data_IF_135139372623
#
_entry.id   IF_135139372623
#
_cell.length_a   1.000
_cell.length_b   1.000
_cell.length_c   1.000
_cell.angle_alpha   90.00
_cell.angle_beta   90.00
_cell.angle_gamma   90.00
#
_symmetry.space_group_name_H-M   'P 1'
#
loop_
_entity.id
_entity.type
_entity.pdbx_description
1 polymer ?
#
# COMPACT_ATOMS: atom_id res chain seq x y z
N UNK A 1 -5.84 1.84 3.75
CA UNK A 1 -5.94 0.44 3.02
C UNK A 1 -4.68 -0.43 2.73
N UNK A 2 -4.90 -1.24 2.19
CA UNK A 2 -4.22 -2.54 1.96
C UNK A 2 -4.07 -2.71 0.21
N UNK A 3 -2.61 -2.29 -0.35
CA UNK A 3 -3.34 -2.60 -1.96
C UNK A 3 -3.01 -4.22 -1.85
N UNK A 4 -2.53 -5.47 -1.53
CA UNK A 4 -1.95 -6.77 -1.47
C UNK A 4 -3.36 -7.80 -0.95
N UNK A 5 -4.41 -6.81 -1.57
CA UNK A 5 -6.45 -7.63 -0.92
C UNK A 5 -6.40 -9.03 -1.00
N UNK A 6 -5.16 -9.50 -2.23
CA UNK A 6 -5.60 -11.44 -2.23
C UNK A 6 -4.39 -11.86 -1.64
N UNK A 7 -3.63 -11.23 -0.54
CA UNK A 7 -2.83 -11.31 -0.01
C UNK A 7 -3.10 -12.37 1.26
N UNK A 8 -2.87 -14.17 1.99
CA UNK A 8 -3.93 -14.49 2.98
C UNK A 8 -3.28 -14.00 4.28
N UNK A 9 -2.20 -13.37 4.73
CA UNK A 9 -1.76 -12.58 5.45
C UNK A 9 -2.68 -10.96 5.71
N UNK A 10 -2.67 -10.45 4.58
CA UNK A 10 -3.12 -9.67 4.48
C UNK A 10 -4.79 -9.27 4.49
N UNK A 11 -5.15 -10.32 4.50
CA UNK A 11 -6.84 -10.71 4.85
C UNK A 11 -7.01 -10.70 5.98
N UNK A 12 -5.98 -11.37 6.83
CA UNK A 12 -6.10 -11.87 8.04
C UNK A 12 -6.37 -10.46 8.76
N UNK A 13 -5.29 -9.73 8.41
CA UNK A 13 -5.08 -8.45 9.45
C UNK A 13 -6.24 -7.74 8.88
N UNK A 14 -7.09 -7.64 7.89
CA UNK A 14 -7.47 -6.73 7.62
C UNK A 14 -9.36 -7.20 8.63
N UNK A 15 -9.40 -8.36 8.47
CA UNK A 15 -10.15 -9.24 9.33
C UNK A 15 -10.25 -8.77 10.75
N UNK A 16 -9.09 -8.31 11.27
CA UNK A 16 -8.96 -7.80 12.82
C UNK A 16 -9.20 -6.80 13.14
N UNK A 17 -8.72 -6.14 11.90
CA UNK A 17 -8.64 -4.49 12.50
C UNK A 17 -10.35 -4.19 12.08
N UNK A 18 -11.11 -4.48 11.31
CA UNK A 18 -12.54 -4.80 10.82
C UNK A 18 -13.03 -4.90 12.11
N UNK A 19 -12.87 -6.37 12.76
CA UNK A 19 -13.26 -6.78 14.13
C UNK A 19 -13.07 -6.11 15.22
N UNK A 20 -12.07 -5.16 15.14
CA UNK A 20 -11.63 -4.60 16.68
C UNK A 20 -12.12 -3.35 16.58
N UNK A 21 -12.68 -3.04 15.45
CA UNK A 21 -12.99 -1.74 15.33
C UNK A 21 -11.81 -0.47 14.72
N UNK A 22 -10.79 -0.41 14.50
CA UNK A 22 -9.87 0.16 14.72
C UNK A 22 -9.52 1.12 13.64
N UNK A 23 -10.25 0.76 12.48
CA UNK A 23 -9.98 1.58 11.26
C UNK A 23 -11.00 0.83 10.11
N UNK A 24 -11.43 1.78 9.30
CA UNK A 24 -12.20 1.57 7.97
C UNK A 24 -10.97 0.79 6.89
N UNK A 25 -11.29 -0.09 6.27
CA UNK A 25 -10.44 -1.32 5.59
C UNK A 25 -10.97 -0.58 4.07
N UNK A 26 -9.84 -0.58 3.26
CA UNK A 26 -9.76 -0.58 2.02
C UNK A 26 -8.90 -1.86 1.37
N UNK A 27 -9.67 -2.72 0.60
CA UNK A 27 -8.42 -3.66 0.13
C UNK A 27 -8.47 -3.70 -1.62
N UNK A 28 -7.60 -3.65 -1.71
CA UNK A 28 -7.33 -3.59 -3.51
C UNK A 28 -7.29 -5.04 -4.16
N UNK A 29 -7.89 -5.20 -5.21
CA UNK A 29 -7.80 -6.74 -5.94
C UNK A 29 -8.89 -7.34 -6.25
N UNK A 30 -8.84 -8.21 -7.30
CA UNK A 30 -9.88 -8.59 -7.67
C UNK A 30 -11.22 -9.90 -6.61
N UNK A 31 -12.18 -8.51 -6.44
CA UNK A 31 -13.48 -8.51 -5.37
C UNK A 31 -13.56 -10.29 -5.31
N UNK A 32 -13.77 -11.21 -6.19
CA UNK A 32 -14.07 -12.61 -6.21
C UNK A 32 -13.12 -13.52 -5.37
N UNK A 33 -11.96 -13.15 -5.81
CA UNK A 33 -11.35 -14.12 -5.11
C UNK A 33 -10.40 -12.95 -3.71
N UNK A 34 -11.40 -12.15 -3.52
CA UNK A 34 -11.00 -11.68 -1.96
C UNK A 34 -11.74 -12.20 -1.10
N UNK A 35 -13.28 -12.77 -1.75
CA UNK A 35 -13.97 -12.95 -0.63
C UNK A 35 -14.01 -14.57 -0.84
N UNK A 36 -13.52 -15.14 -2.15
CA UNK A 36 -13.34 -16.29 -1.79
C UNK A 36 -12.03 -16.36 -0.74
N UNK A 37 -11.01 -16.36 -1.21
CA UNK A 37 -10.13 -16.71 0.15
C UNK A 37 -10.81 -16.39 1.29
N UNK A 38 -11.40 -15.40 1.66
CA UNK A 38 -12.44 -15.33 3.28
C UNK A 38 -13.04 -16.05 3.68
N UNK A 39 -13.43 -16.65 2.58
CA UNK A 39 -14.46 -17.62 3.09
C UNK A 39 -13.73 -19.52 3.26
N UNK A 40 -12.64 -19.29 2.58
CA UNK A 40 -11.63 -20.49 2.64
C UNK A 40 -11.10 -20.49 4.13
N UNK A 41 -10.73 -19.28 4.64
CA UNK A 41 -9.94 -18.39 6.10
C UNK A 41 -11.24 -18.69 6.77
N UNK A 42 -12.41 -18.25 6.56
CA UNK A 42 -13.36 -18.78 7.61
C UNK A 42 -13.81 -17.09 8.42
N UNK A 43 -12.66 -15.86 7.44
CA UNK A 43 -12.68 -14.88 7.88
C UNK A 43 -14.62 -13.88 7.79
N UNK A 44 -14.81 -13.20 9.12
CA UNK A 44 -16.13 -12.98 9.29
C UNK A 44 -16.45 -11.67 8.75
N UNK A 45 -15.28 -10.48 8.72
CA UNK A 45 -15.36 -9.17 8.85
C UNK A 45 -15.18 -8.82 7.45
N UNK A 46 -14.44 -9.33 5.96
CA UNK A 46 -14.54 -8.45 5.53
C UNK A 46 -14.80 -8.24 4.31
N UNK A 47 -16.66 -8.77 5.14
CA UNK A 47 -17.61 -7.87 3.86
C UNK A 47 -17.64 -5.92 4.45
N UNK A 48 -17.13 -5.91 5.68
CA UNK A 48 -16.82 -4.48 6.12
C UNK A 48 -16.00 -3.58 5.25
N UNK A 49 -15.01 -4.48 4.15
CA UNK A 49 -14.08 -3.65 3.96
C UNK A 49 -14.78 -2.89 2.54
N UNK A 50 -14.73 -1.98 2.17
CA UNK A 50 -14.51 -1.37 0.72
C UNK A 50 -13.68 -2.27 -0.34
N UNK A 51 -13.77 -2.97 -1.10
CA UNK A 51 -13.38 -4.04 -2.15
C UNK A 51 -12.71 -2.92 -3.48
N UNK A 52 -12.02 -2.94 -3.91
CA UNK A 52 -11.27 -1.85 -5.31
C UNK A 52 -10.60 -2.88 -6.18
N UNK A 53 -11.62 -3.34 -6.93
CA UNK A 53 -10.65 -3.79 -8.07
C UNK A 53 -10.23 -2.93 -9.08
N UNK A 54 -8.87 -3.28 -9.40
CA UNK A 54 -8.18 -1.90 -10.15
C UNK A 54 -8.64 -2.30 -11.97
N UNK A 55 -9.43 -3.18 -12.14
CA UNK A 55 -9.49 -3.25 -13.28
C UNK A 55 -10.58 -3.60 -13.82
N UNK A 56 -11.80 -3.21 -12.48
CA UNK A 56 -13.16 -2.79 -12.62
C UNK A 56 -13.23 -1.57 -12.18
N UNK A 57 -12.79 -0.65 -11.66
CA UNK A 57 -12.36 0.51 -10.71
C UNK A 57 -13.61 1.57 -11.86
N UNK A 58 -14.50 2.11 -11.44
CA UNK A 58 -15.05 2.90 -12.41
C UNK A 58 -14.74 4.16 -11.70
N UNK A 59 -13.67 4.47 -11.10
CA UNK A 59 -12.73 6.33 -11.12
C UNK A 59 -11.28 5.61 -11.92
N UNK A 60 -11.43 4.52 -12.40
CA UNK A 60 -9.92 4.49 -13.37
C UNK A 60 -8.99 5.73 -14.50
N UNK A 61 -10.23 6.63 -14.95
CA UNK A 61 -9.87 7.70 -16.05
C UNK A 61 -9.50 8.82 -14.92
N UNK A 62 -10.00 8.95 -13.48
CA UNK A 62 -9.74 9.69 -12.31
C UNK A 62 -8.46 9.67 -12.15
N UNK A 63 -7.73 8.55 -11.57
CA UNK A 63 -6.68 7.66 -11.35
C UNK A 63 -5.63 8.27 -12.29
N UNK A 64 -5.90 7.77 -13.48
CA UNK A 64 -5.33 8.22 -14.54
C UNK A 64 -4.40 9.00 -15.15
N UNK A 65 -5.91 9.98 -15.07
CA UNK A 65 -5.44 11.73 -15.34
C UNK A 65 -4.56 12.42 -13.91
N UNK A 66 -4.57 12.11 -13.23
CA UNK A 66 -3.95 12.26 -11.58
C UNK A 66 -2.93 12.06 -11.99
N UNK A 67 -2.30 10.70 -12.18
CA UNK A 67 -1.02 10.51 -12.34
C UNK A 67 -0.42 10.89 -14.02
N UNK A 68 -0.90 11.16 -15.38
CA UNK A 68 -0.13 11.75 -16.63
C UNK A 68 -0.09 13.08 -15.76
N UNK A 69 -1.17 13.95 -15.27
CA UNK A 69 -0.93 15.42 -14.96
C UNK A 69 0.12 15.76 -14.13
N UNK A 70 0.67 14.71 -12.73
CA UNK A 70 1.92 14.37 -11.80
C UNK A 70 2.97 13.88 -12.88
N UNK A 71 2.90 13.40 -14.21
CA UNK A 71 4.61 12.67 -14.60
C UNK A 71 4.63 13.32 -16.08
N UNK A 72 3.39 14.19 -17.04
CA UNK A 72 3.50 14.48 -18.12
C UNK A 72 4.91 15.04 -18.48
N UNK A 73 5.31 15.64 -17.74
CA UNK A 73 6.59 16.78 -17.39
C UNK A 73 8.07 15.59 -17.26
N UNK A 74 7.81 14.31 -17.45
CA UNK A 74 9.08 13.23 -17.39
C UNK A 74 8.44 12.15 -18.50
N UNK A 75 7.51 12.76 -19.68
CA UNK A 75 7.69 11.59 -20.75
C UNK A 75 6.62 10.80 -20.64
N UNK A 76 5.53 10.78 -19.36
CA UNK A 76 4.69 9.86 -19.69
C UNK A 76 3.37 10.02 -20.02
N UNK A 77 2.64 9.05 -20.98
CA UNK A 77 1.95 9.20 -21.48
C UNK A 77 0.26 8.77 -21.13
N UNK A 78 -0.78 9.34 -21.73
CA UNK A 78 -2.11 9.07 -20.85
C UNK A 78 -2.38 7.49 -21.15
N UNK A 79 -1.96 6.81 -22.35
CA UNK A 79 -2.15 5.10 -22.33
C UNK A 79 -1.26 4.70 -21.07
N UNK A 80 0.13 4.92 -21.09
CA UNK A 80 0.43 4.61 -19.87
C UNK A 80 0.31 4.96 -18.61
N UNK A 81 -0.22 5.93 -18.09
CA UNK A 81 -1.47 6.36 -16.62
C UNK A 81 -1.96 5.48 -16.79
N UNK A 82 -2.91 4.61 -17.61
CA UNK A 82 -4.36 3.89 -17.80
C UNK A 82 -3.59 2.71 -17.76
N UNK A 83 -2.61 2.27 -17.88
CA UNK A 83 -2.03 0.87 -17.36
C UNK A 83 -1.62 0.92 -15.69
N UNK A 84 -0.68 1.92 -14.89
CA UNK A 84 -0.98 2.49 -14.23
C UNK A 84 -1.36 2.47 -13.08
N UNK A 85 -2.81 3.04 -13.85
CA UNK A 85 -4.09 2.69 -12.72
C UNK A 85 -4.37 1.29 -12.34
N UNK A 86 -3.97 0.40 -13.42
CA UNK A 86 -4.51 -0.91 -13.19
C UNK A 86 -3.81 -1.31 -12.26
N UNK A 87 -2.53 -0.93 -12.08
CA UNK A 87 -1.68 -1.72 -10.92
C UNK A 87 -2.02 -1.60 -9.71
N UNK A 88 -2.04 -2.53 -8.92
CA UNK A 88 -2.94 -2.45 -7.50
C UNK A 88 -1.81 -1.50 -6.34
N UNK A 89 -0.97 -1.59 -6.71
CA UNK A 89 0.52 -0.39 -5.52
C UNK A 89 0.14 1.00 -6.44
N UNK A 90 -0.08 1.32 -7.44
CA UNK A 90 0.45 2.40 -8.19
C UNK A 90 -1.41 3.63 -8.07
N UNK A 91 -2.46 2.20 -8.10
CA UNK A 91 -4.23 2.16 -7.62
C UNK A 91 -3.71 2.79 -6.29
N UNK A 92 -3.36 1.85 -5.56
CA UNK A 92 -3.42 2.84 -3.86
C UNK A 92 -2.65 3.88 -3.78
N UNK A 93 -1.50 3.86 -4.28
CA UNK A 93 -1.12 5.30 -4.15
C UNK A 93 -1.55 6.72 -4.26
N UNK A 94 -2.41 6.34 -5.87
CA UNK A 94 -2.70 7.11 -6.28
C UNK A 94 -4.13 8.22 -5.52
N UNK A 95 -4.65 6.84 -5.14
CA UNK A 95 -5.88 6.76 -3.75
C UNK A 95 -6.06 7.67 -2.72
N UNK A 96 -4.29 7.39 -2.43
CA UNK A 96 -3.79 8.36 -1.01
C UNK A 96 -3.43 9.36 -1.47
N UNK A 97 -3.25 10.09 -2.79
CA UNK A 97 -2.87 11.15 -2.95
C UNK A 97 -3.95 11.98 -3.61
N UNK A 98 -5.49 11.62 -3.71
CA UNK A 98 -6.62 11.69 -4.08
C UNK A 98 -7.65 12.44 -3.16
N UNK A 99 -6.65 11.98 -1.94
CA UNK A 99 -7.43 11.58 -0.73
C UNK A 99 -8.51 10.54 -0.17
N UNK A 100 -8.59 9.83 -0.94
CA UNK A 100 -9.48 8.77 -0.93
C UNK A 100 -9.15 7.85 0.08
N UNK A 101 -7.87 8.04 1.02
CA UNK A 101 -7.67 7.21 1.93
C UNK A 101 -6.25 8.27 2.79
N UNK A 102 -6.53 7.80 4.30
CA UNK A 102 -5.36 8.38 4.92
C UNK A 102 -4.60 7.72 5.34
N UNK A 103 -4.01 6.44 4.90
CA UNK A 103 -3.26 5.67 5.01
C UNK A 103 -2.59 4.40 3.52
N UNK A 104 -1.77 4.27 3.87
CA UNK A 104 -1.24 2.82 2.78
C UNK A 104 -0.37 1.65 3.50
N UNK A 105 -0.62 0.77 3.93
CA UNK A 105 0.30 -0.33 4.39
C UNK A 105 0.32 -1.41 3.20
N UNK A 106 1.69 -1.97 2.97
CA UNK A 106 1.95 -2.67 1.96
C UNK A 106 3.53 -3.44 2.08
N UNK A 107 3.75 -4.51 2.04
CA UNK A 107 5.01 -5.09 2.01
C UNK A 107 4.81 -7.00 2.02
N UNK A 108 3.65 -7.33 2.19
CA UNK A 108 3.31 -8.70 2.14
C UNK A 108 4.18 -9.08 1.34
N UNK A 109 3.94 -9.02 0.26
CA UNK A 109 4.66 -9.86 -1.01
C UNK A 109 5.43 -9.03 -1.98
N UNK A 110 5.13 -7.51 -1.86
CA UNK A 110 5.67 -6.78 -2.77
C UNK A 110 7.19 -6.51 -2.85
N UNK A 111 7.95 -6.55 -3.37
CA UNK A 111 9.88 -5.77 -3.46
C UNK A 111 9.33 -4.41 -2.85
N UNK A 112 10.56 -3.82 -2.20
CA UNK A 112 10.54 -2.72 -1.65
C UNK A 112 10.75 -1.62 -2.79
N UNK A 113 11.05 -1.86 -3.63
CA UNK A 113 11.02 -1.00 -5.10
C UNK A 113 9.95 -0.59 -5.94
N UNK A 114 9.14 -1.87 -5.88
CA UNK A 114 7.32 -2.04 -6.09
C UNK A 114 6.86 -0.95 -5.59
N UNK A 115 7.23 -0.86 -3.73
CA UNK A 115 6.42 -0.05 -2.83
C UNK A 115 7.17 1.77 -3.49
N UNK A 116 7.78 1.73 -3.08
CA UNK A 116 8.72 3.00 -3.24
C UNK A 116 8.39 3.73 -4.17
N UNK A 117 8.71 2.76 -5.46
CA UNK A 117 8.41 3.63 -7.19
C UNK A 117 7.03 4.43 -7.10
N UNK A 118 6.26 4.38 -6.89
CA UNK A 118 4.82 4.80 -6.94
C UNK A 118 4.88 6.06 -5.80
N UNK A 119 4.65 5.34 -4.68
CA UNK A 119 5.58 6.70 -3.59
C UNK A 119 6.16 7.88 -3.93
N UNK A 120 7.92 7.30 -4.69
CA UNK A 120 8.05 8.70 -4.81
C UNK A 120 7.77 9.07 -6.38
N UNK A 121 7.39 8.64 -6.81
CA UNK A 121 6.42 9.31 -8.09
C UNK A 121 5.76 10.03 -7.96
N UNK A 122 4.81 9.69 -6.90
CA UNK A 122 3.53 10.42 -6.95
C UNK A 122 3.65 11.39 -5.42
N UNK A 123 3.80 10.95 -4.28
CA UNK A 123 3.87 11.61 -3.24
C UNK A 123 4.75 12.43 -2.87
N UNK A 124 6.28 11.81 -3.43
CA UNK A 124 7.10 12.44 -2.71
C UNK A 124 7.82 12.78 -1.57
N UNK A 125 8.78 13.31 -1.50
CA UNK A 125 9.28 13.80 -0.12
C UNK A 125 8.60 14.73 0.65
N UNK A 126 9.22 14.79 1.73
CA UNK A 126 8.35 16.24 2.12
C UNK A 126 9.44 17.43 1.42
N UNK A 127 8.64 18.71 1.79
CA UNK A 127 9.63 19.77 1.55
C UNK A 127 10.63 20.01 2.14
N UNK A 128 11.87 20.09 1.41
CA UNK A 128 13.19 20.52 2.32
C UNK A 128 14.07 19.17 2.10
N UNK A 129 13.56 17.75 2.39
CA UNK A 129 13.77 16.55 2.23
C UNK A 129 14.49 15.93 0.84
N UNK A 130 15.51 15.71 0.74
CA UNK A 130 15.83 15.34 -0.43
C UNK A 130 16.59 13.70 -0.81
N UNK A 131 16.28 13.25 0.37
CA UNK A 131 16.39 11.73 0.30
C UNK A 131 15.41 10.86 1.25
N UNK A 132 15.30 9.62 0.87
CA UNK A 132 14.82 8.24 1.81
C UNK A 132 15.48 8.18 2.70
N UNK A 133 15.35 7.97 3.57
CA UNK A 133 15.86 6.98 4.37
C UNK A 133 15.26 5.53 5.30
N UNK A 134 15.54 4.62 5.16
CA UNK A 134 15.21 3.42 6.35
C UNK A 134 15.64 3.42 7.25
N UNK A 135 15.00 3.22 8.67
CA UNK A 135 15.72 2.80 9.31
C UNK A 135 15.14 1.30 10.43
N UNK A 136 15.81 0.32 11.11
CA UNK A 136 14.91 -0.80 12.15
C UNK A 136 16.03 -0.32 13.51
N UNK A 137 14.79 -0.07 14.12
CA UNK A 137 15.00 -0.29 15.41
C UNK A 137 14.38 -1.64 16.45
N UNK A 138 15.67 -2.46 16.39
CA UNK A 138 15.54 -3.75 17.24
C UNK A 138 15.91 -3.69 18.83
N UNK A 139 14.94 -4.35 18.92
CA UNK A 139 14.88 -4.85 20.36
C UNK A 139 14.89 -6.19 21.09
N UNK A 140 16.35 -6.55 21.38
CA UNK A 140 17.05 -7.61 21.41
C UNK A 140 16.14 -8.54 22.64
N UNK A 141 16.06 -9.81 22.76
CA UNK A 141 15.73 -10.21 24.64
C UNK A 141 16.86 -10.73 25.56
N UNK A 142 17.80 -10.09 25.10
CA UNK A 142 18.80 -9.74 26.14
C UNK A 142 19.73 -7.77 25.76
N UNK A 143 20.30 -7.79 26.76
CA UNK A 143 21.14 -6.24 27.04
C UNK A 143 22.48 -6.86 26.38
N UNK A 144 22.89 -7.79 25.90
CA UNK A 144 24.35 -8.20 25.58
C UNK A 144 24.83 -7.62 24.20
N UNK A 145 24.18 -6.88 23.34
CA UNK A 145 24.20 -5.59 22.63
C UNK A 145 23.74 -4.63 22.11
N UNK A 146 23.89 -3.08 21.97
CA UNK A 146 23.36 -1.96 21.86
C UNK A 146 23.58 -1.16 23.40
N UNK A 147 22.36 -0.71 23.50
CA UNK A 147 21.97 -0.05 24.59
C UNK A 147 20.92 -0.49 25.34
N UNK A 148 20.85 -1.36 26.62
CA UNK A 148 19.49 -2.05 27.12
C UNK A 148 18.87 -2.81 25.85
N UNK A 149 19.60 -3.88 25.24
CA UNK A 149 19.23 -4.91 24.14
C UNK A 149 18.39 -3.71 23.03
N UNK A 150 18.82 -2.51 22.92
CA UNK A 150 18.04 -1.70 22.11
C UNK A 150 19.43 -1.63 20.70
N UNK A 151 19.22 -1.69 19.52
CA UNK A 151 20.32 -1.50 18.41
C UNK A 151 19.24 -0.87 17.02
N UNK A 152 20.03 0.24 16.58
CA UNK A 152 19.32 0.81 15.41
C UNK A 152 20.68 0.54 14.18
N UNK A 153 19.49 -0.02 13.03
CA UNK A 153 20.11 -0.39 11.98
C UNK A 153 19.95 0.68 10.95
N UNK A 154 20.63 1.60 10.50
CA UNK A 154 20.02 2.25 9.33
C UNK A 154 21.00 2.09 7.73
N UNK A 155 19.90 2.83 6.94
CA UNK A 155 20.48 2.27 5.26
C UNK A 155 20.29 1.08 4.88
N UNK A 156 19.76 0.33 5.46
CA UNK A 156 19.73 -1.07 5.40
C UNK A 156 18.49 -1.50 4.74
N UNK A 157 17.33 -1.11 3.98
CA UNK A 157 16.24 -1.26 3.32
C UNK A 157 16.05 -0.27 2.38
N UNK A 158 16.55 0.70 2.09
CA UNK A 158 16.39 1.30 1.02
C UNK A 158 17.22 2.26 -0.18
#
# INVERSE_FOLDING_TARGET
MLPEGNEARTLKAADQLLADGIADVILIGPGQTIRDMANEFGLKNIDKATIVDPKNNPDRDKYANLLFELRKSKGMTIEQAQDFAENFMYLGVLMLKAGDADGLVSGARSTTGDMLRPALQIIKTAPGVSCVSGAFIMFLPNDKYGTDGKIVCADCAV
#
